data_IF_859057697388
#
_entry.id   IF_859057697388
#
_cell.length_a   1.000
_cell.length_b   1.000
_cell.length_c   1.000
_cell.angle_alpha   90.00
_cell.angle_beta   90.00
_cell.angle_gamma   90.00
#
_symmetry.space_group_name_H-M   'P 1'
#
loop_
_entity.id
_entity.type
_entity.pdbx_description
1 polymer ?
#
# COMPACT_ATOMS: atom_id res chain seq x y z
N UNK A 1 3.58 -22.32 -4.37
CA UNK A 1 2.31 -21.75 -3.62
C UNK A 1 2.88 -20.73 -4.14
N UNK A 2 2.18 -19.71 -5.41
CA UNK A 2 2.30 -18.60 -6.00
C UNK A 2 1.65 -17.20 -5.15
N UNK A 3 2.42 -16.71 -4.35
CA UNK A 3 1.74 -15.62 -3.58
C UNK A 3 1.30 -14.60 -4.12
N UNK A 4 0.01 -14.57 -5.09
CA UNK A 4 -0.13 -13.70 -5.50
C UNK A 4 -1.24 -13.00 -4.89
N UNK A 5 -1.16 -12.17 -3.73
CA UNK A 5 -1.75 -11.29 -2.47
C UNK A 5 -2.98 -10.22 -3.66
N UNK A 6 -4.10 -11.09 -4.04
CA UNK A 6 -5.01 -9.56 -4.62
C UNK A 6 -4.59 -8.19 -3.85
N UNK A 7 -3.90 -7.01 -4.35
CA UNK A 7 -3.76 -6.09 -3.85
C UNK A 7 -4.79 -4.95 -4.28
N UNK A 8 -5.60 -4.15 -3.66
CA UNK A 8 -6.69 -3.36 -3.45
C UNK A 8 -6.48 -1.98 -3.10
N UNK A 9 -7.03 -1.13 -3.36
CA UNK A 9 -6.56 0.20 -2.41
C UNK A 9 -8.22 0.62 -2.26
N UNK A 10 -7.89 1.98 -0.68
CA UNK A 10 -9.31 2.98 -0.66
C UNK A 10 -8.51 4.19 -0.27
N UNK A 11 -9.32 5.15 -0.48
CA UNK A 11 -8.86 6.82 -0.14
C UNK A 11 -9.73 7.19 1.05
N UNK A 12 -8.92 7.99 2.08
CA UNK A 12 -9.85 8.37 3.19
C UNK A 12 -10.77 7.41 3.91
N UNK A 13 -10.28 7.73 5.22
CA UNK A 13 -11.51 6.93 6.21
C UNK A 13 -12.96 8.13 6.19
N UNK A 14 -14.00 7.01 6.80
CA UNK A 14 -15.19 7.83 6.89
C UNK A 14 -15.61 7.08 7.94
N UNK A 15 -16.56 8.15 8.70
CA UNK A 15 -16.95 7.71 9.81
C UNK A 15 -18.44 6.66 9.63
N UNK A 16 -19.80 6.67 10.51
CA UNK A 16 -20.82 6.02 10.09
C UNK A 16 -21.96 6.75 9.51
N UNK A 17 -21.52 8.24 9.57
CA UNK A 17 -22.40 8.73 8.92
C UNK A 17 -21.81 9.47 7.52
N UNK A 18 -20.63 9.10 7.30
CA UNK A 18 -20.53 9.30 5.92
C UNK A 18 -19.49 10.33 5.75
N UNK A 19 -19.14 10.63 6.25
CA UNK A 19 -18.00 11.75 6.78
C UNK A 19 -16.52 12.00 6.86
N UNK A 20 -15.94 12.62 6.11
CA UNK A 20 -14.01 11.72 6.20
C UNK A 20 -13.76 12.61 7.47
N UNK A 21 -12.86 11.63 8.51
CA UNK A 21 -12.34 11.23 9.36
C UNK A 21 -10.92 11.42 9.36
N UNK A 22 -10.54 10.77 8.09
CA UNK A 22 -8.95 10.84 7.83
C UNK A 22 -8.12 10.79 6.68
N UNK A 23 -7.76 12.14 5.89
CA UNK A 23 -7.34 12.08 4.37
C UNK A 23 -6.04 10.90 4.24
N UNK A 24 -6.40 9.70 3.83
CA UNK A 24 -5.44 8.96 3.35
C UNK A 24 -5.48 8.18 2.51
N UNK A 25 -4.38 7.02 2.12
CA UNK A 25 -3.96 5.93 1.24
C UNK A 25 -4.09 5.02 1.37
N UNK A 26 -4.91 3.67 1.37
CA UNK A 26 -5.16 2.62 1.91
C UNK A 26 -4.54 1.63 1.11
N UNK A 27 -3.41 0.89 1.36
CA UNK A 27 -2.91 -0.29 -0.06
C UNK A 27 -3.56 -1.64 1.04
N UNK A 28 -4.41 -2.47 0.33
CA UNK A 28 -4.93 -3.57 0.83
C UNK A 28 -4.03 -5.06 0.78
N UNK A 29 -2.94 -5.61 1.06
CA UNK A 29 -2.51 -6.65 0.44
C UNK A 29 -2.59 -8.16 1.11
N UNK A 30 -3.36 -8.37 1.13
CA UNK A 30 -3.96 -9.80 2.44
C UNK A 30 -5.13 -8.94 3.28
N UNK A 31 -4.42 -9.57 4.20
CA UNK A 31 -5.08 -9.24 5.48
C UNK A 31 -4.38 -8.14 5.96
N UNK A 32 -3.28 -7.28 5.44
CA UNK A 32 -2.20 -6.09 5.74
C UNK A 32 -2.83 -4.90 5.10
N UNK A 33 -3.06 -3.90 5.93
CA UNK A 33 -3.18 -2.59 5.37
C UNK A 33 -2.42 -1.86 5.80
N UNK A 34 -1.63 -1.25 4.78
CA UNK A 34 -0.93 0.18 4.99
C UNK A 34 -0.92 1.07 4.39
N UNK A 35 -1.02 2.07 5.69
CA UNK A 35 -1.27 3.31 5.29
C UNK A 35 -0.38 4.65 5.03
N UNK A 36 -0.55 5.23 3.96
CA UNK A 36 0.30 6.56 3.29
C UNK A 36 -0.76 7.85 3.59
N UNK A 37 0.25 8.95 4.37
CA UNK A 37 -0.87 10.20 4.47
C UNK A 37 -0.80 10.98 2.98
N UNK A 38 -0.08 11.12 2.27
CA UNK A 38 0.01 11.39 0.80
C UNK A 38 0.78 10.66 -0.75
N UNK A 39 -0.17 10.68 -1.48
CA UNK A 39 0.82 9.63 -2.63
C UNK A 39 1.96 9.79 -2.76
N UNK A 40 3.15 10.72 -2.47
CA UNK A 40 4.16 10.68 -2.79
C UNK A 40 5.03 9.93 -1.34
N UNK A 41 4.26 9.65 -0.46
CA UNK A 41 4.91 8.76 0.49
C UNK A 41 4.33 7.17 0.01
N UNK A 42 3.39 7.26 -0.78
CA UNK A 42 3.49 5.51 -1.34
C UNK A 42 4.13 5.43 -2.77
N UNK A 43 4.23 6.51 -3.62
CA UNK A 43 5.58 6.54 -4.91
C UNK A 43 7.04 6.09 -4.36
N UNK A 44 7.06 6.33 -3.40
CA UNK A 44 8.84 6.42 -2.10
C UNK A 44 8.57 4.52 -1.87
N UNK A 45 7.29 4.85 -1.43
CA UNK A 45 7.06 3.01 -0.92
C UNK A 45 7.19 1.69 -2.19
N UNK A 46 6.58 2.58 -3.13
CA UNK A 46 6.65 1.70 -4.17
C UNK A 46 7.52 1.76 -4.84
N UNK A 47 9.14 2.85 -5.17
CA UNK A 47 10.08 2.46 -5.65
C UNK A 47 11.01 1.55 -4.61
N UNK A 48 10.85 2.07 -3.49
CA UNK A 48 11.63 1.24 -2.58
C UNK A 48 11.52 -0.22 -2.69
N UNK A 49 10.33 -0.87 -2.74
CA UNK A 49 10.03 -2.03 -2.86
C UNK A 49 10.58 -2.89 -4.54
N UNK A 50 10.70 -2.10 -5.35
CA UNK A 50 11.12 -1.83 -6.61
C UNK A 50 12.61 -2.32 -6.89
N UNK A 51 13.64 -1.49 -5.32
CA UNK A 51 14.68 -1.38 -5.39
C UNK A 51 15.30 -2.80 -4.46
N UNK A 52 13.84 -3.19 -3.84
CA UNK A 52 14.40 -4.13 -2.84
C UNK A 52 14.10 -5.95 -3.84
N UNK A 53 13.36 -5.57 -4.97
CA UNK A 53 13.01 -6.63 -5.68
C UNK A 53 14.05 -7.21 -7.06
N UNK A 54 14.57 -5.85 -7.37
CA UNK A 54 16.12 -5.80 -8.32
C UNK A 54 17.23 -6.53 -7.72
N UNK A 55 17.33 -6.12 -6.11
CA UNK A 55 18.82 -6.77 -5.53
C UNK A 55 18.46 -8.26 -5.13
N UNK A 56 17.37 -8.77 -4.73
CA UNK A 56 16.75 -9.70 -4.88
C UNK A 56 17.21 -10.93 -5.56
N UNK A 57 16.61 -10.38 -6.90
CA UNK A 57 16.66 -10.88 -8.36
C UNK A 57 18.44 -11.16 -8.55
N UNK A 58 19.38 -10.24 -7.88
CA UNK A 58 20.95 -10.30 -8.37
C UNK A 58 21.18 -11.44 -6.98
N UNK A 59 20.67 -11.04 -6.40
CA UNK A 59 21.24 -12.57 -5.07
C UNK A 59 20.93 -14.15 -5.18
N UNK A 60 19.84 -13.90 -5.69
CA UNK A 60 18.93 -15.24 -5.86
C UNK A 60 18.77 -15.55 -6.99
#
# INVERSE_FOLDING_TARGET
MSVYSEASFSVNQYDNDGDVVDECILVHVGDTILRFSTISQLDGFAERLQSLSKEIKKNY
#
